data_IF_584868182278
#
_entry.id   IF_584868182278
#
_cell.length_a   1.000
_cell.length_b   1.000
_cell.length_c   1.000
_cell.angle_alpha   90.00
_cell.angle_beta   90.00
_cell.angle_gamma   90.00
#
_symmetry.space_group_name_H-M   'P 1'
#
loop_
_entity.id
_entity.type
_entity.pdbx_description
1 polymer ?
#
# COMPACT_ATOMS: atom_id res chain seq x y z
N UNK A 1 8.54 -30.97 -5.59
CA UNK A 1 7.42 -31.68 -5.81
C UNK A 1 6.30 -30.45 -5.97
N UNK A 2 5.23 -31.12 -7.00
CA UNK A 2 3.90 -29.82 -7.27
C UNK A 2 3.40 -29.39 -6.00
N UNK A 3 3.39 -28.01 -5.77
CA UNK A 3 2.49 -27.59 -4.41
C UNK A 3 1.06 -28.59 -4.30
N UNK A 4 0.52 -28.62 -3.23
CA UNK A 4 -0.53 -29.48 -2.78
C UNK A 4 -1.51 -28.11 -2.85
N UNK A 5 -2.75 -29.02 -4.14
CA UNK A 5 -3.69 -28.40 -4.18
C UNK A 5 -4.61 -27.56 -3.47
N UNK A 6 -4.56 -28.78 -2.07
CA UNK A 6 -5.55 -28.53 -1.04
C UNK A 6 -5.04 -28.34 0.35
N UNK A 7 -5.26 -27.53 1.13
CA UNK A 7 -4.24 -27.13 2.16
C UNK A 7 -5.47 -26.62 3.37
N UNK A 8 -5.79 -27.73 4.59
CA UNK A 8 -6.46 -26.99 5.93
C UNK A 8 -5.48 -27.23 6.86
N UNK A 9 -5.26 -25.74 7.47
CA UNK A 9 -4.29 -25.63 9.04
C UNK A 9 -5.33 -25.05 9.90
N UNK A 10 -5.45 -26.01 11.00
CA UNK A 10 -6.04 -25.51 12.31
C UNK A 10 -5.06 -25.45 13.52
N UNK A 11 -4.81 -24.52 13.75
CA UNK A 11 -3.78 -24.34 14.52
C UNK A 11 -4.94 -23.64 16.13
N UNK A 12 -4.80 -24.19 17.09
CA UNK A 12 -5.42 -23.72 18.66
C UNK A 12 -5.29 -23.49 19.20
N UNK A 13 -5.67 -22.62 20.13
CA UNK A 13 -4.98 -21.21 21.02
C UNK A 13 -4.10 -22.52 22.14
N UNK A 14 -2.65 -21.99 21.81
CA UNK A 14 -1.81 -22.60 23.00
C UNK A 14 -1.49 -20.97 23.57
N UNK A 15 -0.95 -21.35 24.82
CA UNK A 15 -0.38 -20.15 25.34
C UNK A 15 0.38 -19.44 25.09
N UNK A 16 1.53 -19.67 24.05
CA UNK A 16 2.11 -19.34 23.16
C UNK A 16 1.65 -18.72 21.66
N UNK A 17 0.43 -19.44 21.28
CA UNK A 17 0.09 -19.52 19.89
C UNK A 17 -1.61 -18.97 19.82
N UNK A 18 -1.68 -18.05 19.26
CA UNK A 18 -3.19 -17.37 18.70
C UNK A 18 -3.59 -18.50 17.83
N UNK A 19 -5.09 -18.64 18.08
CA UNK A 19 -5.84 -19.41 16.75
C UNK A 19 -5.79 -18.75 15.91
N UNK A 20 -5.60 -19.94 14.79
CA UNK A 20 -5.59 -19.51 13.39
C UNK A 20 -5.98 -20.96 12.09
N UNK A 21 -7.08 -19.90 11.20
CA UNK A 21 -7.31 -21.16 10.44
C UNK A 21 -6.70 -20.59 8.68
N UNK A 22 -6.39 -21.92 8.32
CA UNK A 22 -5.67 -21.64 7.08
C UNK A 22 -6.71 -22.93 6.46
N UNK A 23 -6.97 -22.06 5.01
CA UNK A 23 -8.21 -22.97 4.40
C UNK A 23 -7.43 -22.47 2.69
N UNK A 24 -6.78 -23.60 2.00
CA UNK A 24 -5.71 -23.28 0.59
C UNK A 24 -6.20 -24.27 -0.32
N UNK A 25 -6.98 -23.70 -1.79
CA UNK A 25 -7.29 -24.54 -2.95
C UNK A 25 -6.65 -23.60 -4.18
N UNK A 26 -5.28 -24.18 -3.97
CA UNK A 26 -4.26 -23.56 -5.36
C UNK A 26 -5.07 -23.46 -6.55
N UNK A 27 -4.50 -23.29 -7.53
CA UNK A 27 -4.10 -21.61 -7.34
C UNK A 27 -5.49 -20.87 -7.39
N UNK A 28 -6.56 -20.89 -7.14
CA UNK A 28 -7.81 -20.39 -7.49
C UNK A 28 -8.31 -19.68 -5.80
N UNK A 29 -8.37 -20.09 -4.84
CA UNK A 29 -8.52 -19.71 -3.35
C UNK A 29 -7.57 -19.59 -2.56
N UNK A 30 -7.55 -19.13 -1.75
CA UNK A 30 -7.46 -18.97 -0.05
C UNK A 30 -7.23 -18.06 0.61
N UNK A 31 -7.93 -19.03 2.08
CA UNK A 31 -8.25 -17.76 3.31
C UNK A 31 -7.42 -18.05 4.17
N UNK A 32 -6.78 -17.23 5.16
CA UNK A 32 -6.48 -17.38 6.20
C UNK A 32 -6.44 -16.10 7.31
N UNK A 33 -7.76 -16.93 8.49
CA UNK A 33 -8.14 -16.43 9.47
C UNK A 33 -6.94 -16.41 10.50
N UNK A 34 -6.62 -14.92 11.19
CA UNK A 34 -5.97 -15.35 12.77
C UNK A 34 -6.42 -14.40 13.56
N UNK A 35 -6.37 -14.03 15.05
CA UNK A 35 -6.30 -13.35 15.60
C UNK A 35 -6.20 -11.80 15.21
N UNK A 36 -6.92 -11.75 14.56
CA UNK A 36 -6.68 -10.23 14.32
C UNK A 36 -5.92 -10.06 12.91
N UNK A 37 -6.20 -10.92 12.09
CA UNK A 37 -5.23 -10.83 10.68
C UNK A 37 -6.23 -11.72 9.74
N UNK A 38 -6.94 -11.39 8.42
CA UNK A 38 -7.80 -11.60 7.77
C UNK A 38 -6.77 -11.61 6.67
N UNK A 39 -6.99 -12.69 5.72
CA UNK A 39 -5.70 -13.09 4.48
C UNK A 39 -6.75 -13.91 3.12
N UNK A 40 -6.67 -13.07 2.08
CA UNK A 40 -7.32 -13.98 1.33
C UNK A 40 -6.60 -13.85 0.01
N UNK A 41 -6.65 -14.60 -1.17
CA UNK A 41 -6.08 -14.69 -2.40
C UNK A 41 -7.22 -14.94 -3.43
N UNK A 42 -7.57 -14.69 -4.67
CA UNK A 42 -8.30 -14.96 -5.39
C UNK A 42 -7.37 -15.14 -6.99
N UNK A 43 -7.72 -16.32 -7.67
CA UNK A 43 -6.26 -16.71 -9.03
C UNK A 43 -5.34 -16.55 -8.59
N UNK A 44 -3.94 -17.06 -7.93
CA UNK A 44 -2.94 -16.14 -7.50
C UNK A 44 -2.41 -16.52 -9.01
N UNK A 45 -1.34 -15.21 -9.00
CA UNK A 45 -0.95 -14.59 -8.01
C UNK A 45 -1.87 -13.01 -8.40
N UNK A 46 -3.06 -13.32 -9.35
CA UNK A 46 -3.73 -12.15 -9.77
C UNK A 46 -4.23 -10.93 -9.08
N UNK A 47 -4.94 -11.72 -7.60
CA UNK A 47 -5.62 -10.94 -7.11
C UNK A 47 -5.18 -11.67 -5.47
N UNK A 48 -5.28 -10.75 -3.57
CA UNK A 48 -4.99 -10.94 -3.11
C UNK A 48 -5.36 -9.27 -2.28
N UNK A 49 -6.15 -10.07 -1.02
CA UNK A 49 -6.23 -9.01 0.01
C UNK A 49 -5.93 -9.09 1.14
N UNK A 50 -5.50 -8.63 2.03
CA UNK A 50 -4.69 -8.98 3.44
C UNK A 50 -5.61 -7.62 3.95
N UNK A 51 -5.94 -7.81 5.49
CA UNK A 51 -6.83 -7.07 6.34
C UNK A 51 -6.17 -7.65 7.70
N UNK A 52 -5.44 -6.52 8.27
CA UNK A 52 -4.54 -6.82 9.60
C UNK A 52 -4.56 -6.08 10.63
N UNK A 53 -5.54 -6.30 11.97
CA UNK A 53 -6.51 -5.61 13.03
C UNK A 53 -4.81 -5.92 14.37
N UNK A 54 -4.47 -4.92 14.86
CA UNK A 54 -3.68 -4.71 15.73
C UNK A 54 -4.26 -3.42 16.86
N UNK A 55 -4.18 -3.50 18.20
CA UNK A 55 -4.40 -2.77 19.12
C UNK A 55 -4.73 -1.51 18.50
N UNK A 56 -3.82 -0.94 17.93
CA UNK A 56 -3.46 0.76 18.05
C UNK A 56 -3.25 0.99 16.22
N UNK A 57 -3.32 -0.26 15.28
CA UNK A 57 -3.21 -0.10 14.03
C UNK A 57 -3.62 -0.67 13.39
N UNK A 58 -4.60 -0.32 12.11
CA UNK A 58 -5.53 -1.52 11.42
C UNK A 58 -4.94 -0.88 9.35
N UNK A 59 -4.73 -1.81 9.03
CA UNK A 59 -4.02 -1.95 7.58
C UNK A 59 -4.86 -2.81 6.65
N UNK A 60 -5.14 -2.46 5.91
CA UNK A 60 -5.47 -3.11 4.71
C UNK A 60 -5.21 -2.26 3.63
N UNK A 61 -4.99 -3.97 2.82
CA UNK A 61 -4.38 -4.30 1.55
C UNK A 61 -4.81 -4.79 0.59
N UNK A 62 -5.24 -4.27 -0.65
CA UNK A 62 -5.87 -5.40 -1.97
C UNK A 62 -5.09 -4.75 -3.02
N UNK A 63 -4.55 -5.40 -3.29
CA UNK A 63 -3.58 -5.54 -4.91
C UNK A 63 -4.25 -6.67 -5.98
N UNK A 64 -3.96 -5.81 -7.43
CA UNK A 64 -4.51 -7.21 -8.26
C UNK A 64 -3.06 -6.56 -9.46
N UNK A 65 -2.31 -7.85 -9.02
CA UNK A 65 -0.99 -7.44 -10.28
C UNK A 65 -1.15 -7.69 -11.40
N UNK A 66 -0.52 -7.22 -12.08
CA UNK A 66 0.18 -5.71 -11.84
C UNK A 66 -0.98 -4.45 -11.92
N UNK A 67 -1.92 -4.53 -12.16
CA UNK A 67 -2.85 -3.32 -12.62
C UNK A 67 -2.70 -2.18 -11.34
N UNK A 68 -3.36 -3.26 -10.26
CA UNK A 68 -4.01 -2.21 -9.25
C UNK A 68 -3.39 -2.21 -7.74
N UNK A 69 -3.13 -1.56 -7.06
CA UNK A 69 -2.66 -1.71 -5.83
C UNK A 69 -3.45 -0.50 -4.58
N UNK A 70 -3.80 -0.95 -3.44
CA UNK A 70 -4.50 0.11 -2.46
C UNK A 70 -4.06 -0.34 -1.16
N UNK A 71 -3.61 0.58 -0.15
CA UNK A 71 -3.19 0.12 0.59
C UNK A 71 -3.52 1.28 1.66
N UNK A 72 -4.48 1.10 2.93
CA UNK A 72 -4.64 1.87 3.85
C UNK A 72 -4.33 1.61 5.41
N UNK A 73 -3.74 2.62 5.81
CA UNK A 73 -3.46 2.46 7.00
C UNK A 73 -4.07 3.36 7.78
N UNK A 74 -4.86 2.59 8.92
CA UNK A 74 -5.63 3.97 9.87
C UNK A 74 -4.67 3.44 11.18
N UNK A 75 -4.34 4.27 12.20
CA UNK A 75 -4.00 4.27 13.33
C UNK A 75 -4.55 4.61 14.49
N UNK A 76 -4.28 4.32 15.65
CA UNK A 76 -5.38 5.10 16.68
C UNK A 76 -4.95 5.66 17.95
N UNK A 77 -4.97 7.02 17.99
CA UNK A 77 -4.31 8.05 19.11
C UNK A 77 -4.20 7.62 20.29
N UNK A 78 -3.81 7.92 21.49
CA UNK A 78 -4.07 7.69 22.73
C UNK A 78 -5.21 7.87 23.07
N UNK A 79 -6.12 9.14 22.45
CA UNK A 79 -7.27 9.74 22.81
C UNK A 79 -8.65 8.81 22.43
N UNK A 80 -8.24 7.41 21.71
CA UNK A 80 -9.32 6.49 20.99
C UNK A 80 -9.77 6.51 19.87
N UNK A 81 -9.06 8.19 18.88
CA UNK A 81 -9.81 8.64 17.91
C UNK A 81 -8.99 7.27 16.50
N UNK A 82 -9.83 7.16 15.78
CA UNK A 82 -9.10 6.87 14.21
C UNK A 82 -8.53 7.74 13.56
N UNK A 83 -7.49 7.69 13.32
CA UNK A 83 -7.19 8.36 11.78
C UNK A 83 -6.73 7.62 10.81
N UNK A 84 -6.90 7.88 9.54
CA UNK A 84 -6.06 7.39 8.30
C UNK A 84 -4.26 8.16 8.15
N UNK A 85 -3.93 7.31 8.60
CA UNK A 85 -2.22 7.48 8.97
C UNK A 85 -1.56 7.17 7.33
N UNK A 86 -1.77 6.56 6.47
CA UNK A 86 -1.33 6.67 5.45
C UNK A 86 -2.42 5.58 4.59
N UNK A 87 -2.51 6.22 2.57
CA UNK A 87 -3.06 6.23 1.92
C UNK A 87 -2.44 5.89 0.73
N UNK A 88 -2.39 4.62 0.13
CA UNK A 88 -1.11 4.71 -1.16
C UNK A 88 -2.02 3.62 -2.15
N UNK A 89 -2.37 4.06 -3.29
CA UNK A 89 -3.21 4.13 -4.44
C UNK A 89 -2.15 3.96 -5.69
N UNK A 90 -1.96 2.76 -6.01
CA UNK A 90 -1.34 2.62 -7.88
C UNK A 90 -2.10 1.91 -9.03
N UNK A 91 -2.48 2.90 -10.00
CA UNK A 91 -2.81 1.85 -10.70
C UNK A 91 -1.61 2.34 -12.27
N UNK A 92 -1.34 1.18 -12.29
CA UNK A 92 -0.13 0.79 -13.20
C UNK A 92 -0.64 0.79 -14.52
N UNK A 93 -0.20 0.86 -15.49
CA UNK A 93 1.59 1.80 -15.48
C UNK A 93 1.09 3.50 -15.43
N UNK A 94 -0.01 3.95 -15.09
CA UNK A 94 -0.42 5.38 -15.23
C UNK A 94 -0.01 6.12 -14.08
N UNK A 95 0.12 5.95 -12.56
CA UNK A 95 -0.06 6.58 -11.53
C UNK A 95 0.06 5.77 -10.30
N UNK A 96 0.78 6.42 -9.33
CA UNK A 96 1.26 6.25 -8.06
C UNK A 96 1.04 7.48 -7.14
N UNK A 97 -0.19 7.30 -5.89
CA UNK A 97 -0.62 8.28 -5.39
C UNK A 97 -0.35 7.50 -3.71
N UNK A 98 0.35 8.36 -2.67
CA UNK A 98 0.65 8.39 -1.51
C UNK A 98 0.09 8.87 -0.67
N UNK A 99 -0.26 8.85 0.32
CA UNK A 99 -1.23 10.35 1.14
C UNK A 99 -0.69 10.10 2.41
N UNK A 100 -0.26 10.81 3.14
CA UNK A 100 0.08 10.75 4.79
C UNK A 100 -0.46 11.90 5.17
N UNK A 101 -1.03 12.26 6.70
CA UNK A 101 -1.31 13.92 7.08
C UNK A 101 -0.36 14.61 6.37
N UNK A 102 0.94 14.42 6.73
CA UNK A 102 1.92 15.31 6.70
C UNK A 102 2.20 15.74 5.35
N UNK A 103 2.36 14.24 4.10
CA UNK A 103 2.56 14.87 2.57
C UNK A 103 2.20 14.25 1.66
N UNK A 104 1.76 14.62 0.94
CA UNK A 104 1.05 14.06 -0.06
C UNK A 104 1.78 13.50 -1.64
N UNK A 105 2.34 12.84 -1.76
CA UNK A 105 3.21 12.54 -2.97
C UNK A 105 2.55 11.52 -4.28
N UNK A 106 2.69 12.49 -5.37
CA UNK A 106 1.94 11.66 -6.59
C UNK A 106 2.91 11.85 -8.00
N UNK A 107 3.08 10.46 -8.08
CA UNK A 107 3.58 10.13 -9.32
C UNK A 107 2.97 9.79 -10.64
N UNK A 108 3.46 10.51 -11.56
CA UNK A 108 2.81 9.89 -12.97
C UNK A 108 3.52 9.07 -14.07
N UNK A 109 3.35 7.95 -14.26
CA UNK A 109 4.09 7.39 -15.12
C UNK A 109 4.71 6.39 -14.59
N UNK A 110 4.61 5.69 -13.28
CA UNK A 110 5.30 5.49 -12.73
C UNK A 110 5.82 3.48 -13.18
N UNK A 111 6.72 3.43 -14.00
CA UNK A 111 6.58 1.84 -14.69
C UNK A 111 7.02 0.27 -13.66
N UNK A 112 7.64 1.16 -12.29
CA UNK A 112 7.71 0.26 -11.38
C UNK A 112 6.73 -0.82 -10.84
N UNK A 113 6.85 -1.71 -10.73
CA UNK A 113 6.11 -3.03 -10.91
C UNK A 113 6.13 -3.41 -9.03
N UNK A 114 7.22 -3.26 -8.44
CA UNK A 114 7.26 -3.50 -7.12
C UNK A 114 7.70 -1.98 -6.17
N UNK A 115 6.83 -2.19 -4.91
CA UNK A 115 6.96 -1.20 -3.93
C UNK A 115 7.80 -1.82 -3.06
N UNK A 116 8.69 -1.05 -2.24
CA UNK A 116 9.41 -1.33 -1.06
C UNK A 116 10.92 -1.94 -1.65
N UNK A 117 10.85 -1.72 -3.17
CA UNK A 117 12.54 -2.48 -3.78
C UNK A 117 13.44 -1.57 -3.36
N UNK A 118 14.02 -1.07 -2.05
CA UNK A 118 14.59 0.23 -1.66
C UNK A 118 16.02 0.40 -2.73
N UNK A 119 16.39 -0.65 -2.78
CA UNK A 119 17.59 -0.52 -3.93
C UNK A 119 17.10 0.35 -4.86
N UNK A 120 16.11 -0.48 -5.96
CA UNK A 120 15.24 -0.09 -6.87
C UNK A 120 14.67 1.71 -6.84
N UNK A 121 14.07 1.39 -5.82
CA UNK A 121 13.24 2.97 -5.67
C UNK A 121 14.14 3.96 -5.36
N UNK A 122 15.78 3.91 -5.28
CA UNK A 122 16.61 4.53 -5.08
C UNK A 122 17.50 4.89 -6.13
N UNK A 123 17.32 4.21 -6.83
CA UNK A 123 18.79 4.17 -8.21
C UNK A 123 17.67 3.86 -9.52
N UNK A 124 16.36 3.37 -9.67
CA UNK A 124 15.52 3.16 -10.76
C UNK A 124 14.36 4.14 -11.11
N UNK A 125 13.62 4.06 -10.13
CA UNK A 125 12.86 4.65 -9.50
C UNK A 125 12.36 6.44 -9.97
N UNK A 126 13.45 6.97 -9.95
CA UNK A 126 13.45 8.16 -11.24
C UNK A 126 13.58 7.51 -12.08
N UNK A 127 13.76 6.67 -12.89
CA UNK A 127 13.97 6.85 -14.70
C UNK A 127 12.82 6.28 -15.39
N UNK A 128 11.83 5.68 -14.07
CA UNK A 128 10.94 5.28 -14.41
C UNK A 128 9.33 5.94 -14.11
N UNK A 129 9.63 7.28 -13.74
CA UNK A 129 8.68 8.55 -13.13
C UNK A 129 8.85 9.32 -14.00
N UNK A 130 7.59 10.22 -14.98
CA UNK A 130 7.92 11.02 -15.46
C UNK A 130 7.83 12.16 -14.72
N UNK A 131 6.81 12.36 -14.31
CA UNK A 131 6.70 13.47 -13.17
C UNK A 131 5.95 13.17 -11.45
N UNK A 132 6.75 13.89 -11.25
CA UNK A 132 6.38 13.85 -9.04
C UNK A 132 5.69 15.07 -8.74
N UNK A 133 4.72 14.90 -8.06
CA UNK A 133 4.49 16.26 -6.77
C UNK A 133 4.39 15.48 -5.75
N UNK A 134 4.82 17.22 -5.18
CA UNK A 134 4.66 16.68 -3.56
C UNK A 134 4.34 18.03 -3.17
N UNK A 135 2.81 17.23 -2.52
CA UNK A 135 2.22 18.48 -1.37
C UNK A 135 2.83 18.56 -0.09
N UNK A 136 3.09 19.28 0.65
CA UNK A 136 2.73 19.86 1.85
C UNK A 136 1.53 20.41 2.24
N UNK A 137 1.74 19.96 3.79
CA UNK A 137 0.24 20.50 4.46
C UNK A 137 -0.08 21.30 4.48
N UNK A 138 1.06 22.74 4.33
CA UNK A 138 0.61 24.19 4.25
C UNK A 138 -0.12 24.93 2.66
N UNK A 139 -0.51 23.66 1.62
CA UNK A 139 -1.13 23.64 0.49
C UNK A 139 -0.07 24.11 -0.61
N UNK A 140 1.14 24.06 -0.23
CA UNK A 140 2.54 24.38 -1.69
C UNK A 140 2.75 22.93 -1.79
N UNK A 141 2.88 23.29 -3.32
CA UNK A 141 3.41 22.05 -4.03
C UNK A 141 4.32 22.02 -4.87
N UNK A 142 5.38 20.94 -4.91
CA UNK A 142 6.48 21.38 -5.33
C UNK A 142 6.45 19.84 -6.87
N UNK A 143 6.62 20.78 -7.75
CA UNK A 143 6.82 19.91 -9.09
C UNK A 143 7.40 19.09 -9.43
N UNK A 144 7.95 18.15 -9.89
CA UNK A 144 9.09 17.69 -10.65
C UNK A 144 9.03 16.90 -12.05
N UNK A 145 9.13 17.62 -13.11
CA UNK A 145 9.23 16.79 -13.80
C UNK A 145 10.74 16.33 -14.78
N UNK A 146 10.82 14.80 -15.68
CA UNK A 146 11.75 14.52 -16.03
C UNK A 146 13.19 14.81 -14.86
N UNK A 147 12.92 14.05 -14.19
CA UNK A 147 14.43 13.79 -13.34
C UNK A 147 14.82 15.04 -12.47
N UNK A 148 14.12 16.10 -11.94
CA UNK A 148 14.67 17.49 -12.21
C UNK A 148 15.21 18.52 -13.16
N UNK A 149 14.87 18.07 -14.35
CA UNK A 149 14.79 18.99 -15.67
C UNK A 149 14.41 20.14 -15.26
N UNK A 150 12.86 19.90 -14.71
CA UNK A 150 12.30 20.81 -14.59
C UNK A 150 11.63 21.44 -13.27
N UNK A 151 11.87 22.17 -12.37
CA UNK A 151 11.10 22.02 -10.60
C UNK A 151 10.78 23.26 -10.89
N UNK A 152 9.48 23.70 -9.84
CA UNK A 152 8.52 24.52 -9.73
C UNK A 152 7.69 24.22 -8.51
N UNK A 153 7.23 25.68 -7.85
CA UNK A 153 6.11 24.84 -6.66
C UNK A 153 5.21 26.09 -6.89
N UNK A 154 4.43 25.79 -6.75
CA UNK A 154 3.04 26.32 -6.75
C UNK A 154 2.54 26.43 -5.34
N UNK A 155 2.42 27.30 -4.92
CA UNK A 155 1.32 27.20 -3.19
C UNK A 155 0.77 28.58 -3.62
N UNK A 156 -0.59 28.54 -2.66
CA UNK A 156 -1.19 29.83 -2.54
C UNK A 156 -0.37 30.95 -1.31
N UNK A 157 0.91 31.15 -2.33
CA UNK A 157 1.24 32.37 -1.73
C UNK A 157 0.00 34.01 -2.23
N UNK A 158 -0.58 34.16 -0.66
CA UNK A 158 -1.15 35.68 -0.22
C UNK A 158 -2.13 35.55 -1.90
N UNK A 159 -3.42 35.09 -2.34
CA UNK A 159 -4.21 35.79 -2.55
C UNK A 159 -5.13 37.03 -1.66
N UNK A 160 -4.56 37.25 -0.85
CA UNK A 160 -5.48 38.77 -0.43
C UNK A 160 -4.90 39.94 -0.60
N UNK A 161 -5.37 41.28 -1.11
CA UNK A 161 -5.30 42.65 -1.45
C UNK A 161 -5.19 43.38 -0.16
#
# INVERSE_FOLDING_TARGET
MPWPFYQTHETWATPTTKPSLKRSYWPFYGDVTGDGDRRWYAAWPLMWHSSSESQSRRAERTRFFPFYAHETVCKTDRTGTEYEAERYTRVWPFYARESTPERTRLRVLELNLIRYSGGVERNWAPFWTLYERFGAPDGTAQHDLLWGTVKWTTGTAGKDR
#
